data_IF_286434598886
#
_entry.id   IF_286434598886
#
_cell.length_a   1.000
_cell.length_b   1.000
_cell.length_c   1.000
_cell.angle_alpha   90.00
_cell.angle_beta   90.00
_cell.angle_gamma   90.00
#
_symmetry.space_group_name_H-M   'P 1'
#
loop_
_entity.id
_entity.type
_entity.pdbx_description
1 polymer ?
#
# COMPACT_ATOMS: atom_id res chain seq x y z
N UNK A 1 -8.10 -1.49 9.45
CA UNK A 1 -8.70 -0.49 10.23
C UNK A 1 -10.13 0.40 10.20
N UNK A 2 -10.57 0.99 10.40
CA UNK A 2 -11.94 1.41 10.56
C UNK A 2 -12.27 1.61 9.56
N UNK A 3 -11.77 2.23 8.51
CA UNK A 3 -11.68 3.02 7.09
C UNK A 3 -12.33 1.26 6.60
N UNK A 4 -13.75 1.68 5.49
CA UNK A 4 -14.68 0.30 4.91
C UNK A 4 -14.55 1.01 3.39
N UNK A 5 -14.46 -0.13 2.14
CA UNK A 5 -14.50 0.14 1.30
C UNK A 5 -13.34 -0.52 -0.19
N UNK A 6 -13.81 -0.30 -1.41
CA UNK A 6 -12.99 -0.73 -2.41
C UNK A 6 -11.33 0.44 -2.21
N UNK A 7 -12.06 1.24 -2.02
CA UNK A 7 -10.82 2.53 -1.97
C UNK A 7 -9.66 2.62 -1.03
N UNK A 8 -10.18 1.68 -0.26
CA UNK A 8 -9.06 0.94 0.99
C UNK A 8 -8.21 -0.43 0.69
N UNK A 9 -8.39 -0.87 -0.33
CA UNK A 9 -8.12 -2.12 -0.73
C UNK A 9 -6.62 -2.24 -0.69
N UNK A 10 -5.96 -2.93 -0.58
CA UNK A 10 -4.23 -3.03 -0.54
C UNK A 10 -3.85 -3.76 -1.99
N UNK A 11 -2.99 -2.97 -2.68
CA UNK A 11 -2.66 -3.22 -3.47
C UNK A 11 -1.18 -2.82 -3.99
N UNK A 12 -0.32 -2.91 -5.10
CA UNK A 12 0.82 -2.70 -5.17
C UNK A 12 0.71 -2.26 -7.14
N UNK A 13 1.25 -1.36 -7.73
CA UNK A 13 1.28 -1.23 -8.85
C UNK A 13 2.35 -0.93 -9.71
N UNK A 14 2.28 -1.87 -9.99
CA UNK A 14 4.38 -2.22 -10.30
C UNK A 14 4.04 -1.66 -11.72
N UNK A 15 5.37 -0.96 -12.17
CA UNK A 15 5.94 -0.05 -13.67
C UNK A 15 6.46 -1.36 -14.52
N UNK A 16 7.44 -2.10 -14.11
CA UNK A 16 7.90 -2.99 -14.63
C UNK A 16 8.11 -4.53 -14.18
N UNK A 17 8.88 -5.49 -14.95
CA UNK A 17 8.63 -6.94 -14.00
C UNK A 17 9.90 -6.67 -13.20
N UNK A 18 10.63 -5.99 -12.94
CA UNK A 18 11.73 -6.15 -11.36
C UNK A 18 11.17 -6.06 -10.12
N UNK A 19 10.24 -4.61 -10.72
CA UNK A 19 9.31 -4.40 -9.11
C UNK A 19 8.21 -5.48 -9.17
N UNK A 20 7.27 -6.19 -10.21
CA UNK A 20 6.50 -7.16 -9.86
C UNK A 20 7.03 -8.32 -9.03
N UNK A 21 8.20 -8.84 -9.39
CA UNK A 21 8.52 -10.52 -9.33
C UNK A 21 9.45 -10.17 -8.14
N UNK A 22 10.37 -8.33 -7.12
CA UNK A 22 10.35 -8.31 -6.07
C UNK A 22 9.08 -8.32 -4.93
N UNK A 23 8.20 -7.96 -5.59
CA UNK A 23 6.75 -8.00 -4.88
C UNK A 23 5.93 -9.03 -4.68
N UNK A 24 6.34 -9.97 -5.67
CA UNK A 24 5.68 -11.22 -5.71
C UNK A 24 6.21 -12.38 -4.26
N UNK A 25 8.05 -12.13 -4.68
CA UNK A 25 8.78 -12.42 -4.00
C UNK A 25 8.84 -12.24 -2.54
N UNK A 26 8.45 -10.80 -1.67
CA UNK A 26 8.14 -10.22 -0.39
C UNK A 26 6.75 -10.72 0.00
N UNK A 27 6.12 -10.92 -0.66
CA UNK A 27 4.59 -11.86 -0.59
C UNK A 27 4.85 -13.37 -0.03
N UNK A 28 5.64 -13.97 -0.80
CA UNK A 28 6.00 -15.35 -0.73
C UNK A 28 6.37 -15.28 0.40
N UNK A 29 7.42 -14.61 0.95
CA UNK A 29 7.85 -14.72 2.23
C UNK A 29 7.34 -14.44 3.18
N UNK A 30 6.54 -13.04 3.31
CA UNK A 30 5.64 -13.29 4.16
C UNK A 30 4.45 -14.74 4.19
N UNK A 31 3.80 -15.56 3.11
CA UNK A 31 3.17 -16.18 3.54
C UNK A 31 3.92 -17.45 3.94
N UNK A 32 5.34 -17.33 3.62
CA UNK A 32 6.13 -18.72 3.96
C UNK A 32 6.15 -18.69 5.78
N UNK A 33 5.99 -17.15 6.44
CA UNK A 33 6.04 -16.80 7.81
C UNK A 33 4.62 -16.87 8.16
N UNK A 34 4.01 -17.71 7.19
CA UNK A 34 2.52 -18.06 8.15
C UNK A 34 1.37 -16.52 8.07
N UNK A 35 1.76 -15.10 7.06
CA UNK A 35 0.81 -14.45 7.43
C UNK A 35 -0.29 -14.63 5.98
N UNK A 36 -1.14 -14.11 5.79
CA UNK A 36 -1.98 -14.20 4.95
C UNK A 36 -1.96 -12.58 4.25
N UNK A 37 -1.74 -13.26 3.08
CA UNK A 37 -1.27 -11.48 2.38
C UNK A 37 -2.76 -10.90 1.53
N UNK A 38 -3.52 -10.18 1.36
CA UNK A 38 -4.71 -9.83 0.58
C UNK A 38 -4.13 -8.76 -0.03
N UNK A 39 -2.90 -8.69 -0.35
CA UNK A 39 -2.44 -7.19 -1.52
C UNK A 39 -2.20 -8.13 -2.68
N UNK A 40 -2.89 -6.95 -3.61
CA UNK A 40 -2.78 -7.42 -5.02
C UNK A 40 -1.90 -7.07 -6.31
N UNK A 41 -1.38 -7.56 -6.91
CA UNK A 41 -0.80 -6.67 -7.85
C UNK A 41 -1.02 -6.56 -9.23
N UNK A 42 -1.20 -5.38 -9.59
CA UNK A 42 -1.42 -4.59 -10.86
C UNK A 42 -0.81 -3.75 -11.85
N UNK A 43 -0.64 -3.84 -13.24
CA UNK A 43 0.35 -3.13 -13.73
C UNK A 43 -0.35 -1.35 -13.49
N UNK A 44 0.88 -0.53 -13.11
CA UNK A 44 0.58 0.75 -13.22
C UNK A 44 -0.07 1.25 -14.53
N UNK A 45 -1.16 2.35 -13.64
CA UNK A 45 -2.08 2.72 -14.94
C UNK A 45 -2.36 4.61 -14.85
N UNK A 46 -2.63 5.26 -15.45
CA UNK A 46 -2.78 6.54 -15.33
C UNK A 46 -3.24 6.96 -13.34
N UNK A 47 -2.13 7.60 -13.19
CA UNK A 47 -1.93 8.27 -11.52
C UNK A 47 -2.90 9.73 -11.67
N UNK A 48 -4.05 9.79 -11.24
CA UNK A 48 -5.05 11.04 -10.89
C UNK A 48 -4.78 11.74 -9.36
N UNK A 49 -3.64 12.52 -9.31
CA UNK A 49 -3.42 13.41 -8.37
C UNK A 49 -4.82 13.85 -7.47
N UNK A 50 -4.66 13.55 -6.57
CA UNK A 50 -5.80 13.69 -5.17
C UNK A 50 -5.38 15.58 -4.87
N UNK A 51 -6.92 16.18 -4.96
CA UNK A 51 -7.08 17.79 -4.75
C UNK A 51 -5.86 18.26 -3.63
N UNK A 52 -5.12 19.39 -3.74
CA UNK A 52 -4.40 19.25 -3.23
C UNK A 52 -4.80 19.75 -1.68
N UNK A 53 -5.53 19.61 -0.98
CA UNK A 53 -5.95 20.03 0.32
C UNK A 53 -5.63 18.47 0.82
N UNK A 54 -5.37 16.85 -0.11
CA UNK A 54 -5.20 15.75 0.46
C UNK A 54 -3.82 15.73 0.11
N UNK A 55 -2.51 16.93 -0.44
CA UNK A 55 -1.34 16.35 -0.08
C UNK A 55 -0.78 16.62 0.97
N UNK A 56 0.09 16.23 1.80
CA UNK A 56 1.10 16.31 2.91
C UNK A 56 -0.18 16.86 3.97
N UNK A 57 -1.39 15.78 3.88
CA UNK A 57 -2.43 16.71 4.89
C UNK A 57 -2.14 16.23 6.46
N UNK A 58 -1.22 15.35 6.66
CA UNK A 58 -0.73 15.09 8.58
C UNK A 58 0.49 16.43 8.72
N UNK A 59 1.20 16.74 7.64
CA UNK A 59 2.38 17.52 7.91
C UNK A 59 0.94 19.27 8.12
N UNK A 60 0.25 19.30 6.84
CA UNK A 60 -0.08 20.83 7.02
C UNK A 60 -1.63 20.66 7.96
N UNK A 61 -1.50 19.94 8.40
CA UNK A 61 -2.91 19.67 9.87
C UNK A 61 -2.33 19.35 11.16
N UNK A 62 -0.91 19.24 11.66
CA UNK A 62 -0.24 18.95 13.07
C UNK A 62 -0.76 17.19 13.30
N UNK A 63 -1.58 16.35 12.17
CA UNK A 63 -2.42 15.27 12.40
C UNK A 63 -1.61 14.15 12.82
N UNK A 64 -1.34 13.42 13.54
CA UNK A 64 -0.78 11.87 13.28
C UNK A 64 -1.48 10.80 12.07
N UNK A 65 -0.85 9.91 12.11
CA UNK A 65 -1.37 8.71 11.54
C UNK A 65 -2.19 8.20 12.02
N UNK A 66 -3.25 8.36 11.40
CA UNK A 66 -5.04 7.50 12.62
C UNK A 66 -4.81 5.88 12.54
N UNK A 67 -4.54 5.24 11.70
CA UNK A 67 -4.26 4.21 11.12
C UNK A 67 -3.62 3.00 10.60
N UNK A 68 -2.21 4.21 10.15
CA UNK A 68 -1.30 3.22 9.76
C UNK A 68 0.05 3.38 10.27
N UNK A 69 0.41 2.05 10.54
CA UNK A 69 1.94 1.87 12.08
C UNK A 69 2.58 1.25 11.49
N UNK A 70 3.97 1.56 11.24
CA UNK A 70 5.18 0.76 11.31
C UNK A 70 5.03 -0.63 11.93
N UNK A 71 4.56 -2.00 10.86
CA UNK A 71 5.66 -3.22 11.69
C UNK A 71 6.62 -3.64 10.92
N UNK A 72 7.62 -4.16 11.76
CA UNK A 72 8.86 -4.75 11.14
C UNK A 72 7.95 -6.47 10.98
N UNK A 73 8.43 -6.73 9.50
CA UNK A 73 8.32 -7.85 8.69
C UNK A 73 9.52 -8.88 8.63
N UNK A 74 10.72 -7.89 8.19
CA UNK A 74 11.67 -8.60 7.54
C UNK A 74 12.70 -7.87 8.59
#
# INVERSE_FOLDING_TARGET
GPDIGEQYRSAIFYYDDAQKETAEKLIGILESKGLKVATKLHPAKTFYPAEDYHQDFYQNNGKTPYCHVYKKRF
#
